data_IF_095520049835
#
_entry.id   IF_095520049835
#
_cell.length_a   1.000
_cell.length_b   1.000
_cell.length_c   1.000
_cell.angle_alpha   90.00
_cell.angle_beta   90.00
_cell.angle_gamma   90.00
#
_symmetry.space_group_name_H-M   'P 1'
#
loop_
_entity.id
_entity.type
_entity.pdbx_description
1 polymer ?
#
# COMPACT_ATOMS: atom_id res chain seq x y z
N UNK A 1 -38.92 -1.02 -6.12
CA UNK A 1 -37.45 -0.89 -5.52
C UNK A 1 -37.99 -1.10 -3.71
N UNK A 2 -37.16 -2.35 -3.66
CA UNK A 2 -37.38 -2.89 -2.52
C UNK A 2 -37.06 -2.01 -1.86
N UNK A 3 -38.29 -0.98 -0.62
CA UNK A 3 -37.52 -0.89 0.53
C UNK A 3 -36.71 -0.84 1.39
N UNK A 4 -36.21 -2.36 1.43
CA UNK A 4 -35.74 -3.34 2.49
C UNK A 4 -34.31 -3.37 1.77
N UNK A 5 -34.27 -3.22 0.55
CA UNK A 5 -33.04 -3.30 -0.54
C UNK A 5 -32.25 -2.26 -0.13
N UNK A 6 -32.92 -0.70 -0.07
CA UNK A 6 -32.19 0.46 -0.27
C UNK A 6 -31.96 0.78 1.60
N UNK A 7 -32.67 -0.30 2.18
CA UNK A 7 -31.84 0.21 3.86
C UNK A 7 -31.31 -0.98 4.23
N UNK A 8 -30.67 -2.30 3.58
CA UNK A 8 -29.57 -2.80 3.54
C UNK A 8 -28.63 -1.94 2.82
N UNK A 9 -28.89 -1.54 1.60
CA UNK A 9 -27.53 -0.86 0.98
C UNK A 9 -27.04 0.27 1.66
N UNK A 10 -28.07 0.76 2.52
CA UNK A 10 -27.44 1.99 3.55
C UNK A 10 -26.79 1.98 4.72
N UNK A 11 -27.02 0.61 4.96
CA UNK A 11 -26.17 0.13 6.67
C UNK A 11 -25.11 -0.24 5.72
N UNK A 12 -24.93 -0.95 4.45
CA UNK A 12 -23.16 -1.57 3.79
C UNK A 12 -22.97 -0.46 3.43
N UNK A 13 -23.21 0.69 3.47
CA UNK A 13 -22.40 2.14 2.36
C UNK A 13 -21.09 2.54 3.60
N UNK A 14 -21.06 2.62 5.01
CA UNK A 14 -19.84 2.71 5.45
C UNK A 14 -18.56 1.75 5.15
N UNK A 15 -18.93 0.83 5.26
CA UNK A 15 -18.34 -0.75 4.79
C UNK A 15 -17.88 -0.55 3.66
N UNK A 16 -18.17 -0.17 2.39
CA UNK A 16 -18.28 -0.25 1.25
C UNK A 16 -17.16 1.53 0.89
N UNK A 17 -17.31 2.06 1.98
CA UNK A 17 -16.48 4.05 1.61
C UNK A 17 -15.39 3.37 2.17
N UNK A 18 -14.94 2.34 3.41
CA UNK A 18 -14.07 2.40 3.86
C UNK A 18 -13.16 1.23 2.80
N UNK A 19 -13.70 0.64 2.25
CA UNK A 19 -13.21 -0.99 1.54
C UNK A 19 -12.97 0.19 0.41
N UNK A 20 -13.03 0.98 -0.74
CA UNK A 20 -12.87 1.79 -1.77
C UNK A 20 -11.38 2.24 -1.40
N UNK A 21 -11.45 3.27 -0.03
CA UNK A 21 -11.02 3.98 0.04
C UNK A 21 -9.51 2.77 -0.01
N UNK A 22 -9.41 1.93 1.26
CA UNK A 22 -8.73 0.74 1.09
C UNK A 22 -7.80 0.61 0.01
N UNK A 23 -8.88 -0.27 -0.91
CA UNK A 23 -8.85 -1.27 -2.14
C UNK A 23 -7.89 0.21 -3.19
N UNK A 24 -7.98 1.91 -2.79
CA UNK A 24 -7.19 2.48 -3.83
C UNK A 24 -5.92 2.86 -3.06
N UNK A 25 -5.86 2.96 -1.95
CA UNK A 25 -4.93 3.69 -1.33
C UNK A 25 -3.63 2.79 -0.38
N UNK A 26 -4.79 1.88 0.48
CA UNK A 26 -4.18 1.23 1.10
C UNK A 26 -3.06 -0.62 0.40
N UNK A 27 -4.10 -1.10 -0.24
CA UNK A 27 -4.02 -2.47 -0.78
C UNK A 27 -3.00 -2.12 -2.11
N UNK A 28 -1.62 -2.25 -1.89
CA UNK A 28 -0.69 -2.49 -3.20
C UNK A 28 -1.24 -3.19 -5.00
N UNK A 29 -2.07 -3.99 -4.51
CA UNK A 29 -2.76 -5.13 -5.46
C UNK A 29 -4.46 -4.35 -5.38
N UNK A 30 -4.87 -4.06 -6.73
CA UNK A 30 -6.14 -4.35 -6.88
C UNK A 30 -6.97 -5.30 -6.22
N UNK A 31 -7.50 -5.57 -5.01
CA UNK A 31 -8.32 -6.76 -4.76
C UNK A 31 -9.44 -7.42 -5.83
N UNK A 32 -9.64 -8.37 -5.51
CA UNK A 32 -10.43 -9.37 -6.69
C UNK A 32 -12.26 -8.72 -5.68
N UNK A 33 -12.92 -8.83 -7.18
CA UNK A 33 -14.63 -8.36 -6.33
C UNK A 33 -15.10 -8.90 -5.66
N UNK A 34 -14.79 -10.27 -5.22
CA UNK A 34 -15.42 -10.96 -3.84
C UNK A 34 -14.87 -10.48 -2.61
N UNK A 35 -13.47 -10.29 -2.39
CA UNK A 35 -12.31 -10.10 -1.62
C UNK A 35 -12.31 -8.70 -1.54
N UNK A 36 -13.10 -7.59 -1.98
CA UNK A 36 -13.46 -6.42 -1.75
C UNK A 36 -15.13 -6.63 -1.36
N UNK A 37 -15.80 -7.59 -1.43
CA UNK A 37 -17.17 -7.34 -0.77
C UNK A 37 -17.05 -7.62 0.67
N UNK A 38 -15.82 -8.99 0.40
CA UNK A 38 -15.93 -9.52 2.38
C UNK A 38 -15.36 -8.00 2.96
N UNK A 39 -14.17 -7.29 2.32
CA UNK A 39 -13.73 -6.19 3.15
C UNK A 39 -14.45 -4.97 3.31
N UNK A 40 -15.51 -4.88 2.66
CA UNK A 40 -17.13 -4.06 2.69
C UNK A 40 -17.41 -4.26 3.90
N UNK A 41 -17.65 -5.94 3.94
CA UNK A 41 -18.67 -6.29 4.69
C UNK A 41 -17.79 -5.87 6.85
N UNK A 42 -16.23 -6.61 6.62
CA UNK A 42 -15.66 -6.68 7.75
C UNK A 42 -15.47 -5.06 8.09
N UNK A 43 -15.06 -3.91 7.01
CA UNK A 43 -14.95 -2.40 7.47
C UNK A 43 -16.61 -1.81 7.84
N UNK A 44 -17.73 -2.20 7.21
CA UNK A 44 -18.98 -1.86 7.80
C UNK A 44 -19.45 -2.52 9.47
N UNK A 45 -18.89 -3.81 10.00
CA UNK A 45 -19.20 -4.12 10.77
C UNK A 45 -17.77 -3.26 11.95
N UNK A 46 -16.73 -3.44 11.86
CA UNK A 46 -15.72 -2.55 12.54
C UNK A 46 -16.27 -0.70 12.89
N UNK A 47 -17.07 -0.41 11.82
CA UNK A 47 -17.54 0.63 11.88
C UNK A 47 -18.73 1.23 12.84
N UNK A 48 -19.36 0.36 12.99
CA UNK A 48 -20.71 0.16 13.74
C UNK A 48 -19.76 -0.17 15.55
N UNK A 49 -19.55 -1.54 15.19
CA UNK A 49 -17.96 -1.81 16.75
C UNK A 49 -17.82 -0.48 16.81
N UNK A 50 -17.06 0.62 16.41
CA UNK A 50 -16.79 1.53 17.08
C UNK A 50 -17.54 2.71 17.02
N UNK A 51 -18.26 3.36 16.35
CA UNK A 51 -19.85 3.82 16.86
C UNK A 51 -20.56 3.11 18.00
N UNK A 52 -20.52 1.73 18.20
CA UNK A 52 -21.25 1.36 19.26
C UNK A 52 -20.38 1.80 20.75
N UNK A 53 -19.12 1.95 21.08
CA UNK A 53 -18.18 1.94 21.70
C UNK A 53 -18.12 3.96 22.25
N UNK A 54 -18.27 4.51 20.90
CA UNK A 54 -18.72 5.57 21.29
C UNK A 54 -19.93 5.95 21.82
N UNK A 55 -20.63 5.47 21.58
CA UNK A 55 -22.35 5.35 21.83
C UNK A 55 -22.25 5.15 23.49
N UNK A 56 -21.73 3.98 23.99
CA UNK A 56 -21.66 3.56 25.49
C UNK A 56 -20.43 4.70 26.24
N UNK A 57 -19.58 5.29 25.51
CA UNK A 57 -18.81 6.26 26.39
C UNK A 57 -19.58 7.81 26.38
N UNK A 58 -20.77 7.78 25.67
CA UNK A 58 -21.04 9.44 25.97
C UNK A 58 -22.75 8.55 26.52
N UNK A 59 -23.27 7.45 27.31
CA UNK A 59 -24.26 6.99 27.56
C UNK A 59 -25.47 7.00 26.95
N UNK A 60 -25.08 7.03 25.79
CA UNK A 60 -26.25 6.97 24.77
C UNK A 60 -26.72 5.36 24.31
N UNK A 61 -28.54 5.59 24.45
CA UNK A 61 -28.35 4.01 23.80
C UNK A 61 -28.56 4.17 22.49
N UNK A 62 -27.97 2.68 22.14
CA UNK A 62 -27.50 2.31 20.77
C UNK A 62 -28.63 0.99 20.29
N UNK A 63 -29.18 1.37 19.07
CA UNK A 63 -30.84 0.28 18.83
C UNK A 63 -30.55 -1.13 18.55
N UNK A 64 -29.73 -1.98 19.28
CA UNK A 64 -29.08 -3.02 19.13
C UNK A 64 -30.21 -4.11 19.85
N UNK A 65 -31.49 -3.08 20.68
CA UNK A 65 -32.18 -4.06 21.15
C UNK A 65 -33.63 -4.04 20.26
N UNK A 66 -33.22 -3.33 19.25
CA UNK A 66 -34.03 -4.01 18.03
C UNK A 66 -33.91 -5.14 17.38
N UNK A 67 -32.53 -4.82 16.61
CA UNK A 67 -31.92 -6.52 16.24
C UNK A 67 -32.59 -7.51 16.45
N UNK A 68 -32.37 -7.38 18.35
CA UNK A 68 -33.24 -9.43 18.94
C UNK A 68 -34.33 -9.41 19.02
N UNK A 69 -35.34 -8.18 18.58
CA UNK A 69 -37.23 -8.42 18.52
C UNK A 69 -37.57 -8.88 17.24
N UNK A 70 -36.68 -9.37 15.69
CA UNK A 70 -36.74 -9.63 14.58
C UNK A 70 -36.78 -8.32 13.28
N UNK A 71 -36.61 -8.98 12.02
CA UNK A 71 -36.18 -7.89 11.39
C UNK A 71 -37.87 -7.53 10.64
N UNK A 72 -38.64 -7.54 10.88
CA UNK A 72 -39.94 -6.73 10.99
C UNK A 72 -39.98 -5.51 11.86
N UNK A 73 -39.39 -5.14 12.94
CA UNK A 73 -39.80 -4.16 13.79
C UNK A 73 -38.49 -2.96 13.82
N UNK A 74 -37.98 -3.52 12.71
CA UNK A 74 -36.66 -2.24 12.54
C UNK A 74 -36.99 -1.19 12.17
N UNK A 75 -37.11 -0.36 13.37
CA UNK A 75 -37.77 1.61 13.37
C UNK A 75 -36.67 2.15 12.58
N UNK A 76 -37.16 2.58 11.23
CA UNK A 76 -35.67 3.26 11.13
C UNK A 76 -35.33 4.73 11.39
N UNK A 77 -36.50 5.23 11.88
CA UNK A 77 -36.51 6.88 13.02
C UNK A 77 -35.28 6.52 13.92
N UNK A 78 -35.26 5.31 14.34
CA UNK A 78 -34.26 5.03 15.41
C UNK A 78 -32.71 4.82 15.05
N UNK A 79 -32.57 4.22 13.76
CA UNK A 79 -31.28 3.68 13.41
C UNK A 79 -30.85 4.77 12.32
N UNK A 80 -31.66 5.69 12.02
CA UNK A 80 -31.04 7.39 11.39
C UNK A 80 -30.18 7.63 11.48
N UNK A 81 -29.94 8.06 12.87
CA UNK A 81 -28.93 8.76 13.63
C UNK A 81 -27.31 7.68 13.52
N UNK A 82 -27.69 6.56 13.38
CA UNK A 82 -26.42 5.84 13.73
C UNK A 82 -25.97 5.54 12.31
N UNK A 83 -27.26 5.11 10.96
CA UNK A 83 -26.48 5.86 9.59
C UNK A 83 -25.72 6.83 9.51
N UNK A 84 -26.40 7.89 9.69
CA UNK A 84 -25.57 9.14 9.47
C UNK A 84 -24.60 9.18 10.16
N UNK A 85 -24.46 8.81 11.39
CA UNK A 85 -22.99 8.94 11.95
C UNK A 85 -21.81 8.08 11.43
N UNK A 86 -22.20 6.84 10.91
CA UNK A 86 -21.63 5.88 11.03
C UNK A 86 -20.63 6.08 9.36
N UNK A 87 -21.24 6.92 8.92
CA UNK A 87 -20.50 7.49 7.24
C UNK A 87 -19.59 8.15 7.31
N UNK A 88 -19.23 9.30 8.36
CA UNK A 88 -18.19 10.10 8.25
C UNK A 88 -17.43 9.38 9.44
N UNK A 89 -17.61 8.61 10.19
CA UNK A 89 -17.13 8.02 11.07
C UNK A 89 -16.27 6.57 10.34
N UNK A 90 -16.82 6.11 9.04
CA UNK A 90 -15.82 5.42 8.60
C UNK A 90 -15.02 5.63 7.51
N UNK A 91 -15.02 7.29 6.87
CA UNK A 91 -14.02 7.80 6.34
C UNK A 91 -12.93 8.17 6.94
N UNK A 92 -13.24 8.44 8.80
CA UNK A 92 -12.10 8.91 9.40
C UNK A 92 -11.30 8.12 9.83
N UNK A 93 -12.28 6.42 10.00
CA UNK A 93 -11.55 5.11 10.43
C UNK A 93 -10.70 5.01 9.08
N UNK A 94 -10.73 5.02 7.63
CA UNK A 94 -10.34 4.50 6.80
C UNK A 94 -8.87 5.53 6.84
N UNK A 95 -9.09 6.92 6.85
CA UNK A 95 -7.85 7.67 7.05
C UNK A 95 -6.91 7.41 8.02
N UNK A 96 -7.43 6.74 9.27
CA UNK A 96 -6.81 6.27 10.42
C UNK A 96 -6.22 5.15 9.91
N UNK A 97 -6.64 3.73 8.97
CA UNK A 97 -6.35 3.21 8.91
C UNK A 97 -5.15 2.96 7.92
N UNK A 98 -5.53 3.71 6.69
CA UNK A 98 -4.10 4.12 5.51
C UNK A 98 -2.80 4.49 6.26
N UNK A 99 -2.96 5.14 7.82
CA UNK A 99 -1.53 5.55 8.39
C UNK A 99 -0.87 4.08 9.49
N UNK A 100 -1.90 3.35 9.52
CA UNK A 100 -1.66 2.07 10.31
C UNK A 100 -0.91 1.57 8.89
N UNK A 101 -1.34 1.24 7.88
CA UNK A 101 -0.82 0.66 6.84
C UNK A 101 0.58 0.98 6.62
N UNK A 102 0.76 2.33 6.24
CA UNK A 102 1.88 3.16 6.05
C UNK A 102 2.94 2.91 6.71
N UNK A 103 2.61 3.58 8.25
CA UNK A 103 3.32 3.08 9.16
C UNK A 103 3.95 1.50 9.48
N UNK A 104 3.31 0.62 8.78
CA UNK A 104 3.02 -0.65 8.79
C UNK A 104 2.99 -0.57 10.74
N UNK A 105 2.36 -0.48 11.58
CA UNK A 105 2.21 -0.61 12.88
C UNK A 105 1.79 -1.90 13.12
N UNK A 106 0.80 -2.35 12.58
CA UNK A 106 0.33 -3.52 13.18
C UNK A 106 1.43 -4.93 12.45
N UNK A 107 2.26 -4.67 11.66
CA UNK A 107 3.61 -5.60 11.34
C UNK A 107 4.20 -5.83 12.34
N UNK A 108 5.12 -3.92 13.06
CA UNK A 108 5.47 -3.99 13.97
C UNK A 108 5.12 -4.55 15.91
N UNK A 109 3.81 -4.62 15.58
CA UNK A 109 3.08 -4.99 16.37
C UNK A 109 3.22 -6.39 16.51
N UNK A 110 3.00 -6.77 15.80
CA UNK A 110 2.90 -8.81 15.63
C UNK A 110 4.29 -9.41 15.95
N UNK A 111 5.46 -8.56 15.55
CA UNK A 111 6.83 -8.81 15.70
C UNK A 111 7.08 -8.55 16.93
N UNK A 112 6.72 -7.53 17.42
CA UNK A 112 6.92 -7.31 19.27
C UNK A 112 6.14 -8.59 20.08
N UNK A 113 5.21 -8.78 19.57
CA UNK A 113 4.66 -10.32 20.80
C UNK A 113 4.94 -11.41 20.07
N UNK A 114 5.85 -11.70 19.11
CA UNK A 114 6.31 -12.50 18.58
C UNK A 114 5.64 -13.70 18.00
N UNK A 115 4.25 -13.16 17.01
CA UNK A 115 2.98 -13.74 16.41
C UNK A 115 3.46 -14.12 15.24
N UNK A 116 4.60 -13.34 14.38
CA UNK A 116 5.20 -13.54 13.29
C UNK A 116 6.54 -13.26 13.21
N UNK A 117 7.19 -14.15 12.28
CA UNK A 117 8.98 -13.69 11.96
C UNK A 117 8.96 -12.84 10.22
N UNK A 118 7.70 -12.73 9.70
CA UNK A 118 7.29 -12.76 8.06
C UNK A 118 7.08 -11.70 7.86
N UNK A 119 8.15 -11.11 7.02
CA UNK A 119 8.23 -9.37 6.31
C UNK A 119 6.84 -9.90 5.36
N UNK A 120 5.63 -9.89 5.42
CA UNK A 120 4.72 -9.54 4.58
C UNK A 120 4.59 -10.15 3.33
N UNK A 121 3.82 -10.11 2.24
CA UNK A 121 4.13 -10.78 1.09
C UNK A 121 5.02 -9.68 -0.23
N UNK A 122 5.77 -8.65 0.43
CA UNK A 122 6.71 -7.77 -0.45
C UNK A 122 8.05 -8.74 -0.64
N UNK A 123 7.83 -8.89 -2.61
CA UNK A 123 8.89 -9.09 -2.90
C UNK A 123 10.64 -8.58 -2.76
N UNK A 124 11.53 -8.91 -2.98
CA UNK A 124 12.34 -8.60 -2.68
C UNK A 124 12.80 -7.51 -3.44
N UNK A 125 11.99 -7.04 -4.53
CA UNK A 125 12.25 -5.87 -4.81
C UNK A 125 11.44 -4.65 -4.28
N UNK A 126 10.29 -4.80 -4.12
CA UNK A 126 9.41 -3.75 -3.08
C UNK A 126 9.92 -3.33 -2.00
N UNK A 127 10.58 -5.11 -0.89
CA UNK A 127 11.40 -4.76 0.06
C UNK A 127 12.39 -3.56 -0.03
N UNK A 128 13.40 -3.86 -0.93
CA UNK A 128 14.17 -2.91 -1.11
C UNK A 128 14.34 -2.04 -1.83
N UNK A 129 13.43 -1.61 -2.96
CA UNK A 129 13.25 -0.11 -3.01
C UNK A 129 12.06 0.42 -1.68
N UNK A 130 11.52 0.00 -0.86
CA UNK A 130 11.13 0.44 0.17
C UNK A 130 12.20 0.69 1.37
N UNK A 131 13.19 0.15 1.33
CA UNK A 131 14.23 0.96 2.44
C UNK A 131 14.46 1.96 1.84
N UNK A 132 14.14 2.67 3.29
CA UNK A 132 14.71 4.07 4.19
C UNK A 132 16.59 4.06 3.95
N UNK A 133 17.73 3.16 3.34
CA UNK A 133 18.76 3.03 3.35
C UNK A 133 19.12 4.06 1.96
N UNK A 134 19.95 5.16 2.45
CA UNK A 134 20.39 6.00 0.84
C UNK A 134 20.99 5.73 0.16
N UNK A 135 21.83 4.18 0.75
CA UNK A 135 22.89 2.82 -0.79
C UNK A 135 21.29 2.54 -1.86
N UNK A 136 19.98 2.72 -1.11
CA UNK A 136 18.75 2.40 -2.70
C UNK A 136 18.50 3.47 -3.08
N UNK A 137 18.84 4.28 -2.76
CA UNK A 137 18.48 5.71 -3.27
C UNK A 137 18.76 6.23 -5.10
N UNK A 138 20.01 5.43 -5.32
CA UNK A 138 20.74 5.81 -6.37
C UNK A 138 21.41 4.20 -6.92
N UNK A 139 20.39 4.09 -8.44
CA UNK A 139 20.34 2.80 -8.75
C UNK A 139 21.35 2.84 -9.95
N UNK A 140 22.00 1.63 -10.57
CA UNK A 140 22.50 0.96 -11.96
C UNK A 140 21.56 0.03 -12.57
N UNK A 141 20.45 0.42 -13.14
CA UNK A 141 19.95 -0.21 -13.98
C UNK A 141 20.13 -1.20 -15.37
N UNK A 142 20.66 -2.12 -15.36
CA UNK A 142 21.36 -2.73 -16.39
C UNK A 142 20.20 -3.78 -16.75
N UNK A 143 19.62 -3.55 -18.48
CA UNK A 143 18.91 -3.88 -19.22
C UNK A 143 19.87 -5.65 -20.34
N UNK A 144 19.87 -6.13 -19.11
CA UNK A 144 20.44 -7.92 -20.05
C UNK A 144 20.59 -7.98 -21.49
N UNK A 145 19.01 -7.73 -22.10
CA UNK A 145 18.54 -8.20 -23.82
C UNK A 145 18.98 -7.17 -24.60
N UNK A 146 19.51 -5.78 -24.07
CA UNK A 146 19.40 -4.51 -24.83
C UNK A 146 20.73 -4.12 -24.84
N UNK A 147 21.89 -4.48 -23.78
CA UNK A 147 23.04 -4.48 -23.67
C UNK A 147 23.13 -2.75 -23.25
N UNK A 148 22.20 -2.24 -22.26
CA UNK A 148 22.26 -0.44 -21.76
C UNK A 148 22.03 -1.05 -20.49
N UNK A 149 22.76 0.13 -19.57
CA UNK A 149 23.19 0.37 -18.57
C UNK A 149 22.34 2.25 -18.03
N UNK A 150 21.44 2.02 -17.05
CA UNK A 150 20.57 3.03 -16.65
C UNK A 150 21.22 3.84 -15.32
N UNK A 151 21.98 4.62 -15.13
CA UNK A 151 22.12 5.08 -13.81
C UNK A 151 21.95 6.36 -13.47
N UNK A 152 20.95 6.08 -12.03
CA UNK A 152 20.24 7.22 -11.77
C UNK A 152 19.37 7.00 -10.83
N UNK A 153 18.46 8.40 -9.90
CA UNK A 153 17.93 8.14 -8.84
C UNK A 153 16.79 7.66 -8.89
N UNK A 154 16.11 6.69 -8.13
CA UNK A 154 14.95 6.02 -7.63
C UNK A 154 13.87 7.27 -7.66
N UNK A 155 12.88 7.47 -8.53
CA UNK A 155 11.58 8.55 -8.56
C UNK A 155 10.26 7.69 -7.82
N UNK A 156 10.47 6.74 -8.61
CA UNK A 156 8.64 5.53 -8.31
C UNK A 156 9.06 4.37 -8.90
N UNK A 157 8.29 2.73 -8.49
CA UNK A 157 8.76 1.76 -9.03
C UNK A 157 7.24 0.77 -9.16
N UNK A 158 7.10 0.03 -10.04
CA UNK A 158 5.62 -0.70 -9.54
C UNK A 158 5.78 -1.80 -8.96
N UNK A 159 4.78 -2.27 -8.66
CA UNK A 159 4.43 -3.54 -7.37
C UNK A 159 3.90 -4.20 -8.38
N UNK A 160 3.81 -4.33 -9.71
CA UNK A 160 3.18 -5.09 -10.52
C UNK A 160 3.98 -6.90 -10.12
N UNK A 161 3.57 -7.97 -10.26
CA UNK A 161 4.07 -9.42 -10.67
C UNK A 161 4.96 -10.05 -12.01
N UNK A 162 4.42 -9.31 -13.34
CA UNK A 162 5.04 -9.62 -14.58
C UNK A 162 6.04 -8.63 -15.31
N UNK A 163 6.05 -7.37 -14.72
CA UNK A 163 6.95 -6.15 -14.98
C UNK A 163 7.30 -5.43 -13.84
N UNK A 164 8.45 -5.55 -13.90
CA UNK A 164 9.22 -4.30 -12.89
C UNK A 164 9.50 -2.98 -13.89
N UNK A 165 8.43 -2.11 -13.07
CA UNK A 165 8.75 -0.67 -13.48
C UNK A 165 9.44 0.32 -12.86
N UNK A 166 10.11 1.19 -13.31
CA UNK A 166 10.65 1.99 -12.55
C UNK A 166 11.24 3.34 -13.35
N UNK A 167 10.79 4.63 -12.37
CA UNK A 167 10.73 5.88 -12.74
C UNK A 167 12.23 6.85 -12.39
N UNK A 168 13.49 6.42 -13.18
CA UNK A 168 14.39 7.03 -12.86
C UNK A 168 14.57 8.63 -12.49
N UNK A 169 15.53 9.48 -11.97
CA UNK A 169 15.61 10.88 -12.09
C UNK A 169 16.94 11.16 -12.16
N UNK A 170 17.63 12.26 -12.81
CA UNK A 170 18.50 12.67 -13.13
C UNK A 170 19.33 11.62 -13.35
N UNK A 171 19.12 10.74 -14.85
CA UNK A 171 20.10 9.55 -15.32
C UNK A 171 20.90 9.87 -16.30
N UNK A 172 21.42 9.10 -16.41
CA UNK A 172 22.79 8.64 -17.24
C UNK A 172 22.47 7.17 -17.96
N UNK A 173 22.56 7.48 -18.84
CA UNK A 173 22.17 6.03 -20.27
C UNK A 173 24.15 5.82 -20.98
N UNK A 174 23.76 4.72 -20.35
CA UNK A 174 25.33 4.47 -21.06
C UNK A 174 25.02 2.77 -22.01
N UNK A 175 26.20 2.79 -23.16
CA UNK A 175 25.35 1.57 -24.09
C UNK A 175 26.59 0.37 -22.90
N UNK A 176 26.99 -0.95 -23.16
CA UNK A 176 27.49 -1.64 -22.81
C UNK A 176 28.74 -1.47 -22.70
N UNK A 177 29.35 -1.01 -23.38
CA UNK A 177 31.19 -0.65 -23.33
C UNK A 177 31.15 0.35 -22.59
N UNK A 178 30.20 1.08 -21.44
CA UNK A 178 30.23 1.98 -20.57
C UNK A 178 30.26 3.57 -21.63
N UNK A 179 29.90 3.63 -22.75
CA UNK A 179 30.19 5.24 -22.97
C UNK A 179 28.32 5.79 -22.78
N UNK A 180 28.88 6.89 -23.01
CA UNK A 180 27.31 7.85 -22.30
C UNK A 180 26.62 8.04 -23.82
N UNK A 181 25.49 7.49 -23.34
CA UNK A 181 24.50 7.79 -25.10
C UNK A 181 23.38 9.53 -24.82
N UNK A 182 22.80 9.47 -23.34
CA UNK A 182 22.43 10.42 -23.07
C UNK A 182 22.32 10.59 -21.66
N UNK A 183 21.49 11.78 -20.95
CA UNK A 183 21.18 12.41 -19.89
C UNK A 183 20.41 13.12 -19.44
N UNK A 184 18.87 12.44 -19.49
CA UNK A 184 17.53 12.32 -19.51
C UNK A 184 16.82 12.35 -18.03
N UNK A 185 16.42 14.23 -17.64
CA UNK A 185 16.24 14.48 -16.65
C UNK A 185 14.97 13.36 -15.53
N UNK A 186 14.61 12.83 -16.75
CA UNK A 186 13.89 11.44 -16.31
C UNK A 186 13.67 10.57 -17.18
N UNK A 187 13.75 8.84 -16.73
CA UNK A 187 13.70 7.85 -17.36
C UNK A 187 12.74 6.76 -16.88
N UNK A 188 11.38 6.60 -17.82
CA UNK A 188 11.02 5.60 -17.88
C UNK A 188 11.87 4.29 -18.29
N UNK A 189 12.08 2.98 -17.42
CA UNK A 189 11.67 1.82 -17.17
C UNK A 189 10.68 0.42 -17.35
N UNK A 190 9.93 -0.02 -17.99
CA UNK A 190 9.87 -1.41 -18.27
C UNK A 190 10.16 -2.27 -18.41
N UNK A 191 10.63 -3.51 -17.68
CA UNK A 191 10.88 -4.82 -18.38
C UNK A 191 10.61 -6.23 -17.66
N UNK A 192 10.47 -7.30 -18.20
CA UNK A 192 10.49 -8.40 -17.25
C UNK A 192 11.29 -9.02 -16.25
N UNK A 193 10.92 -9.59 -15.21
CA UNK A 193 11.90 -10.18 -13.60
C UNK A 193 12.73 -10.64 -14.13
N UNK A 194 12.93 -11.39 -15.50
CA UNK A 194 14.06 -12.15 -15.80
C UNK A 194 15.31 -11.65 -16.25
N UNK A 195 14.72 -10.40 -16.57
CA UNK A 195 16.20 -9.69 -18.15
C UNK A 195 16.75 -8.26 -17.28
N UNK A 196 16.65 -8.20 -16.22
CA UNK A 196 17.00 -6.97 -15.19
C UNK A 196 17.96 -7.16 -14.14
N UNK A 197 19.22 -6.32 -13.98
CA UNK A 197 19.79 -6.66 -12.89
C UNK A 197 20.69 -5.04 -12.56
N UNK A 198 19.89 -4.99 -11.38
CA UNK A 198 20.23 -3.76 -10.46
C UNK A 198 21.22 -3.52 -9.40
N UNK A 199 22.31 -2.52 -9.46
CA UNK A 199 23.13 -2.65 -8.80
C UNK A 199 23.27 -1.53 -8.27
N UNK A 200 23.69 -1.21 -6.53
CA UNK A 200 23.35 -0.04 -5.79
C UNK A 200 24.99 0.23 -5.49
N UNK A 201 25.57 1.25 -6.32
CA UNK A 201 26.90 1.66 -6.00
C UNK A 201 27.31 2.59 -4.77
N UNK A 202 26.38 2.50 -3.56
CA UNK A 202 26.85 3.87 -2.90
C UNK A 202 27.60 2.94 -1.92
N UNK A 203 28.81 3.52 -1.82
CA UNK A 203 29.64 3.05 -0.51
C UNK A 203 29.96 3.95 0.63
N UNK A 204 29.58 3.82 1.37
CA UNK A 204 29.76 4.77 2.74
C UNK A 204 31.29 5.37 3.14
N UNK A 205 32.21 4.79 2.70
CA UNK A 205 33.75 4.83 2.44
C UNK A 205 34.01 5.94 1.28
N UNK A 206 32.99 5.98 0.41
CA UNK A 206 33.46 6.59 -0.86
C UNK A 206 33.99 5.68 -1.81
N UNK A 207 34.18 5.89 -3.08
CA UNK A 207 34.87 5.39 -3.96
C UNK A 207 36.05 5.05 -4.04
N UNK A 208 36.62 4.04 -3.67
CA UNK A 208 38.14 3.45 -3.20
C UNK A 208 38.78 2.82 -5.36
N UNK A 209 39.15 3.58 -6.44
CA UNK A 209 39.67 3.02 -7.28
C UNK A 209 40.82 1.80 -7.16
N UNK A 210 40.29 0.96 -7.19
CA UNK A 210 40.94 -0.65 -7.63
C UNK A 210 42.63 -0.57 -8.04
N UNK A 211 42.15 -0.19 -9.21
CA UNK A 211 43.21 0.27 -10.51
C UNK A 211 44.13 1.03 -9.70
N UNK A 212 44.46 2.04 -8.50
CA UNK A 212 45.24 2.78 -8.71
C UNK A 212 46.18 2.03 -7.57
N UNK A 213 46.26 0.76 -7.01
CA UNK A 213 46.96 0.09 -6.18
C UNK A 213 47.90 -1.12 -6.97
N UNK A 214 47.85 -0.97 -8.49
CA UNK A 214 48.20 -1.95 -9.30
C UNK A 214 49.97 -1.28 -9.99
N UNK A 215 49.27 0.37 -9.41
CA UNK A 215 50.62 0.83 -10.35
C UNK A 215 51.87 0.89 -9.60
N UNK A 216 51.67 1.00 -8.30
CA UNK A 216 53.18 0.96 -6.97
C UNK A 216 53.25 -0.16 -6.60
N UNK A 217 52.99 -1.72 -7.28
CA UNK A 217 54.20 -2.54 -7.01
C UNK A 217 55.23 -2.89 -8.45
#
# INVERSE_FOLDING_TARGET
MDFALAQLALIFMPGIIWATIDAKYGAGLKPQQTTLLIRAFMFGMATYAVLFLIYLGFGKSFGYQDLANGPESVNFLELKDEIAWSVPLSFSLAVCWLWIVKFRLLVKLLHKIGATRRYGDEDVWSYTLNSDQANVEYVHFRDLENGFIFAGWVNAYSESEDFREILLASVIVYDEAGNEISRPPFLYLSRPKNNIWMEFPYRAEGYKDVREEDNHQ
#
